data_IF_474961249488
#
_entry.id   IF_474961249488
#
_cell.length_a   1.000
_cell.length_b   1.000
_cell.length_c   1.000
_cell.angle_alpha   90.00
_cell.angle_beta   90.00
_cell.angle_gamma   90.00
#
_symmetry.space_group_name_H-M   'P 1'
#
loop_
_entity.id
_entity.type
_entity.pdbx_description
1 polymer ?
#
# COMPACT_ATOMS: atom_id res chain seq x y z
N UNK A 1 -16.37 48.38 -45.14
CA UNK A 1 -16.02 47.44 -44.20
C UNK A 1 -14.96 47.90 -43.19
N UNK A 2 -15.33 47.81 -41.97
CA UNK A 2 -14.48 48.04 -40.51
C UNK A 2 -13.98 46.57 -40.30
N UNK A 3 -12.68 46.36 -40.33
CA UNK A 3 -12.28 44.56 -40.49
C UNK A 3 -12.52 43.48 -38.87
N UNK A 4 -12.40 42.79 -39.30
CA UNK A 4 -12.92 41.82 -38.79
C UNK A 4 -11.93 40.96 -37.62
N UNK A 5 -11.13 41.74 -36.79
CA UNK A 5 -9.76 41.64 -36.90
C UNK A 5 -10.13 41.84 -34.85
N UNK A 6 -11.26 42.41 -34.34
CA UNK A 6 -11.00 42.59 -32.65
C UNK A 6 -11.05 41.47 -31.75
N UNK A 7 -11.38 40.37 -32.23
CA UNK A 7 -11.45 39.27 -31.17
C UNK A 7 -10.48 38.04 -31.29
N UNK A 8 -9.78 37.97 -32.30
CA UNK A 8 -9.15 36.53 -32.66
C UNK A 8 -7.78 36.17 -31.81
N UNK A 9 -7.17 37.40 -31.17
CA UNK A 9 -6.18 37.47 -30.31
C UNK A 9 -6.52 37.15 -29.31
N UNK A 10 -7.63 38.17 -28.52
CA UNK A 10 -7.87 37.35 -26.76
C UNK A 10 -8.48 35.51 -27.36
N UNK A 11 -9.21 35.68 -28.29
CA UNK A 11 -9.44 33.97 -28.16
C UNK A 11 -8.92 32.68 -28.05
N UNK A 12 -7.93 33.29 -29.00
CA UNK A 12 -6.33 32.68 -29.39
C UNK A 12 -5.71 32.65 -27.75
N UNK A 13 -5.76 33.49 -27.25
CA UNK A 13 -4.47 33.62 -26.01
C UNK A 13 -5.71 32.78 -24.27
N UNK A 14 -6.88 32.78 -24.84
CA UNK A 14 -7.71 31.92 -24.07
C UNK A 14 -7.79 30.58 -24.18
N UNK A 15 -8.03 29.99 -25.54
CA UNK A 15 -7.47 29.24 -26.03
C UNK A 15 -6.10 27.80 -25.42
N UNK A 16 -5.04 28.82 -25.50
CA UNK A 16 -4.20 28.80 -25.48
C UNK A 16 -3.65 28.36 -23.33
N UNK A 17 -4.03 29.42 -22.59
CA UNK A 17 -4.76 29.20 -21.13
C UNK A 17 -4.98 27.73 -20.99
N UNK A 18 -6.61 27.54 -21.45
CA UNK A 18 -7.20 26.48 -21.07
C UNK A 18 -6.59 25.27 -21.36
N UNK A 19 -5.88 24.86 -22.59
CA UNK A 19 -4.60 24.06 -22.90
C UNK A 19 -3.84 23.75 -21.76
N UNK A 20 -2.89 24.97 -21.38
CA UNK A 20 -1.95 24.56 -20.05
C UNK A 20 -2.73 24.36 -18.75
N UNK A 21 -4.06 24.85 -18.76
CA UNK A 21 -4.85 24.35 -17.56
C UNK A 21 -4.71 22.83 -17.52
N UNK A 22 -5.35 22.39 -18.53
CA UNK A 22 -5.60 21.10 -18.83
C UNK A 22 -4.98 20.26 -18.95
N UNK A 23 -3.46 20.66 -19.56
CA UNK A 23 -2.40 19.65 -18.74
C UNK A 23 -2.09 19.78 -17.92
N UNK A 24 -1.88 21.00 -17.11
CA UNK A 24 -1.40 20.96 -15.60
C UNK A 24 -2.27 19.75 -14.89
N UNK A 25 -3.42 19.63 -14.95
CA UNK A 25 -4.70 18.68 -14.60
C UNK A 25 -4.39 17.51 -14.59
N UNK A 26 -3.98 16.87 -16.38
CA UNK A 26 -3.44 15.77 -16.38
C UNK A 26 -2.43 15.00 -16.07
N UNK A 27 -1.64 16.36 -16.09
CA UNK A 27 -0.19 15.56 -15.39
C UNK A 27 -0.50 15.97 -13.28
N UNK A 28 -1.32 16.51 -12.95
CA UNK A 28 -1.93 16.35 -11.40
C UNK A 28 -2.67 15.40 -10.96
N UNK A 29 -3.34 14.58 -11.81
CA UNK A 29 -3.95 13.49 -12.09
C UNK A 29 -3.25 12.27 -12.03
N UNK A 30 -2.05 12.37 -12.81
CA UNK A 30 -1.38 11.37 -12.87
C UNK A 30 -0.30 10.95 -11.57
N UNK A 31 -0.50 12.28 -11.13
CA UNK A 31 0.46 12.72 -9.60
C UNK A 31 -0.83 12.34 -8.71
N UNK A 32 -1.95 12.10 -8.71
CA UNK A 32 -2.98 11.53 -7.75
C UNK A 32 -3.23 10.32 -7.79
N UNK A 33 -3.28 9.66 -8.68
CA UNK A 33 -3.26 7.96 -9.17
C UNK A 33 -2.28 7.55 -8.09
N UNK A 34 -2.89 6.81 -7.15
CA UNK A 34 -1.84 5.93 -6.23
C UNK A 34 -1.04 4.61 -7.03
N UNK A 35 0.37 5.26 -6.66
CA UNK A 35 1.44 4.12 -7.65
C UNK A 35 0.73 2.61 -7.44
N UNK A 36 0.83 1.50 -8.26
CA UNK A 36 0.41 0.41 -8.03
C UNK A 36 1.56 -0.20 -7.47
N UNK A 37 1.55 -1.43 -6.71
CA UNK A 37 1.87 -1.91 -5.95
C UNK A 37 3.48 -1.74 -6.58
N UNK A 38 3.75 -2.28 -8.09
CA UNK A 38 4.55 -2.66 -9.15
C UNK A 38 5.89 -1.26 -9.25
N UNK A 39 4.78 -0.18 -9.52
CA UNK A 39 5.32 1.50 -9.81
C UNK A 39 5.77 1.95 -8.79
N UNK A 40 4.84 1.75 -7.05
CA UNK A 40 6.15 1.81 -5.93
C UNK A 40 7.53 0.99 -6.30
N UNK A 41 7.31 0.06 -5.98
CA UNK A 41 8.65 -0.61 -6.05
C UNK A 41 9.72 0.10 -6.95
N UNK A 42 9.23 -0.35 -8.65
CA UNK A 42 9.97 0.71 -9.62
C UNK A 42 10.46 1.76 -8.77
N UNK A 43 9.67 2.78 -8.55
CA UNK A 43 10.18 3.99 -8.18
C UNK A 43 10.81 4.32 -7.01
N UNK A 44 10.79 3.08 -6.07
CA UNK A 44 11.97 3.10 -4.80
C UNK A 44 12.58 2.64 -4.90
N UNK A 45 13.36 1.38 -6.15
CA UNK A 45 14.35 0.46 -6.41
C UNK A 45 15.00 2.37 -7.14
N UNK A 46 14.30 2.94 -8.27
CA UNK A 46 15.02 4.42 -8.98
C UNK A 46 15.55 5.27 -8.01
N UNK A 47 15.13 5.30 -6.83
CA UNK A 47 15.46 6.19 -6.33
C UNK A 47 16.46 6.23 -5.21
N UNK A 48 16.98 4.63 -5.08
CA UNK A 48 18.40 4.06 -4.58
C UNK A 48 19.45 4.20 -5.35
N UNK A 49 19.28 4.79 -7.01
CA UNK A 49 19.90 5.07 -7.90
C UNK A 49 19.78 3.61 -8.77
N UNK A 50 19.08 2.36 -9.10
CA UNK A 50 19.36 0.98 -9.80
C UNK A 50 18.33 1.66 -10.60
N UNK A 51 19.28 2.12 -11.78
CA UNK A 51 17.87 2.36 -13.47
C UNK A 51 17.90 1.33 -13.75
N UNK A 52 18.70 0.14 -14.30
CA UNK A 52 18.38 -1.42 -14.60
C UNK A 52 17.97 -2.02 -13.89
N UNK A 53 16.81 -1.67 -14.18
CA UNK A 53 16.24 -2.65 -12.86
C UNK A 53 15.93 -4.52 -13.84
N UNK A 54 16.34 -5.28 -13.27
CA UNK A 54 15.55 -6.85 -13.26
C UNK A 54 14.17 -7.14 -13.34
N UNK A 55 13.77 -8.09 -14.25
CA UNK A 55 12.38 -8.88 -13.28
C UNK A 55 12.39 -9.17 -12.67
N UNK A 56 13.54 -9.98 -12.27
CA UNK A 56 14.02 -10.82 -10.15
C UNK A 56 13.88 -9.81 -9.78
N UNK A 57 15.10 -8.76 -9.79
CA UNK A 57 15.22 -7.84 -8.73
C UNK A 57 13.90 -7.45 -8.16
N UNK A 58 13.03 -6.66 -8.85
CA UNK A 58 11.70 -5.99 -9.06
C UNK A 58 11.03 -7.11 -8.11
N UNK A 59 10.76 -8.46 -8.75
CA UNK A 59 10.17 -9.53 -7.88
C UNK A 59 10.16 -9.64 -6.83
N UNK A 60 11.70 -9.44 -6.42
CA UNK A 60 12.13 -9.78 -4.92
C UNK A 60 11.80 -8.90 -3.89
N UNK A 61 11.82 -7.75 -4.32
CA UNK A 61 11.61 -6.76 -3.88
C UNK A 61 9.76 -6.80 -3.54
N UNK A 62 9.22 -7.38 -4.13
CA UNK A 62 7.56 -7.38 -4.52
C UNK A 62 7.33 -8.30 -3.00
N UNK A 63 8.08 -9.47 -3.25
CA UNK A 63 8.05 -10.45 -2.18
C UNK A 63 8.22 -10.00 -1.08
N UNK A 64 9.18 -9.06 -0.14
CA UNK A 64 9.84 -8.99 0.71
C UNK A 64 8.45 -7.57 1.32
N UNK A 65 8.24 -6.80 0.36
CA UNK A 65 7.27 -5.93 1.06
C UNK A 65 5.72 -6.82 1.43
N UNK A 66 5.51 -7.61 0.95
CA UNK A 66 4.58 -8.49 0.92
C UNK A 66 4.51 -9.20 2.09
N UNK A 67 5.73 -9.78 1.99
CA UNK A 67 6.08 -10.62 3.72
C UNK A 67 5.71 -9.68 4.43
N UNK A 68 6.17 -8.42 5.01
CA UNK A 68 6.49 -7.60 5.82
C UNK A 68 5.27 -6.80 6.46
N UNK A 69 4.35 -6.70 5.41
CA UNK A 69 2.87 -6.07 5.43
C UNK A 69 2.02 -7.32 6.23
N UNK A 70 2.24 -8.83 5.79
CA UNK A 70 1.45 -9.98 6.31
C UNK A 70 2.08 -10.32 7.78
N UNK A 71 3.55 -9.94 7.74
CA UNK A 71 3.60 -10.31 9.33
C UNK A 71 3.02 -9.30 10.44
N UNK A 72 3.22 -7.34 9.90
CA UNK A 72 2.82 -6.59 10.52
C UNK A 72 1.46 -6.76 10.89
N UNK A 73 0.41 -7.38 9.87
CA UNK A 73 -0.84 -7.68 9.89
C UNK A 73 -1.19 -8.97 11.52
N UNK A 74 -0.52 -10.05 11.40
CA UNK A 74 -0.28 -10.55 12.41
C UNK A 74 0.13 -10.38 13.41
N UNK A 75 0.80 -9.51 13.67
CA UNK A 75 1.31 -8.91 15.04
C UNK A 75 0.27 -8.08 15.50
N UNK A 76 -0.42 -7.18 14.42
CA UNK A 76 -1.77 -6.51 15.16
C UNK A 76 -2.53 -7.12 15.66
N UNK A 77 -3.09 -8.20 14.95
CA UNK A 77 -3.78 -9.42 15.68
C UNK A 77 -3.75 -9.81 17.02
N UNK A 78 -2.19 -10.18 17.21
CA UNK A 78 -1.96 -10.57 18.33
C UNK A 78 -2.18 -9.70 19.63
N UNK A 79 -1.97 -8.41 19.18
CA UNK A 79 -2.20 -7.28 20.25
C UNK A 79 -3.14 -6.92 20.87
N UNK A 80 -4.20 -6.96 20.02
CA UNK A 80 -5.38 -6.74 20.12
C UNK A 80 -6.87 -8.17 20.50
N UNK A 81 -5.74 -9.69 20.56
CA UNK A 81 -6.34 -10.98 21.09
C UNK A 81 -5.57 -10.75 22.18
N UNK A 82 -5.52 -10.33 22.98
CA UNK A 82 -5.11 -10.72 24.66
C UNK A 82 -6.57 -10.97 25.53
N UNK A 83 -6.85 -12.18 25.21
CA UNK A 83 -7.84 -13.39 25.81
C UNK A 83 -7.11 -13.17 27.11
N UNK A 84 -7.64 -12.55 27.99
CA UNK A 84 -7.14 -12.57 29.78
C UNK A 84 -7.89 -14.35 29.98
N UNK A 85 -7.39 -14.94 30.30
CA UNK A 85 -7.85 -16.16 30.70
C UNK A 85 -7.76 -15.89 32.04
N UNK A 86 -9.03 -15.89 32.70
CA UNK A 86 -9.24 -15.62 33.72
C UNK A 86 -9.50 -17.11 34.41
N UNK A 87 -8.38 -17.42 35.08
CA UNK A 87 -8.25 -19.14 36.01
C UNK A 87 -8.99 -18.86 37.54
N UNK A 88 -10.11 -18.52 37.36
CA UNK A 88 -10.66 -19.30 38.85
C UNK A 88 -10.61 -20.65 38.85
N UNK A 89 -9.41 -21.26 39.33
CA UNK A 89 -8.99 -22.59 39.38
C UNK A 89 -9.85 -23.43 41.07
N UNK A 90 -11.19 -23.35 40.74
CA UNK A 90 -11.80 -24.04 41.88
C UNK A 90 -12.88 -24.84 40.79
N UNK A 91 -12.34 -25.77 40.62
CA UNK A 91 -13.58 -27.28 40.28
C UNK A 91 -12.96 -28.38 40.03
N UNK A 92 -12.50 -29.30 41.47
CA UNK A 92 -12.66 -30.29 41.55
C UNK A 92 -12.98 -31.49 40.48
N UNK A 93 -11.69 -32.26 39.56
CA UNK A 93 -11.63 -33.86 39.56
C UNK A 93 -10.88 -34.80 39.77
N UNK A 94 -11.46 -35.10 40.26
CA UNK A 94 -10.03 -36.22 41.46
C UNK A 94 -10.38 -36.99 40.35
N UNK A 95 -9.13 -37.74 39.76
CA UNK A 95 -8.88 -38.86 38.97
C UNK A 95 -7.96 -39.33 39.83
N UNK A 96 -8.47 -40.65 40.98
CA UNK A 96 -7.64 -41.63 41.36
C UNK A 96 -7.52 -42.83 40.40
N UNK A 97 -6.38 -42.60 39.35
CA UNK A 97 -5.67 -43.45 39.32
C UNK A 97 -4.94 -44.75 40.06
N UNK A 98 -5.94 -45.66 40.50
CA UNK A 98 -5.89 -46.76 41.18
C UNK A 98 -4.31 -47.57 41.44
N UNK A 99 -4.01 -47.61 41.93
CA UNK A 99 -2.54 -48.42 42.48
C UNK A 99 -2.99 -49.72 41.93
N UNK A 100 -2.43 -50.56 41.25
CA UNK A 100 -2.02 -51.95 41.17
C UNK A 100 -0.64 -52.18 41.12
N UNK A 101 -0.20 -52.99 42.25
CA UNK A 101 1.08 -52.97 42.51
C UNK A 101 1.80 -54.55 41.57
N UNK A 102 3.49 -54.83 41.66
CA UNK A 102 4.01 -55.61 40.97
C UNK A 102 3.18 -57.01 41.60
N UNK A 103 3.28 -58.24 40.78
CA UNK A 103 4.44 -59.27 40.58
C UNK A 103 3.74 -60.23 39.29
#
# INVERSE_FOLDING_TARGET
MKTGEINSKETIEMIKRTLIDYQAQAEFIKKKENPTPYQRIVNKLKSQGRNDLSKEEILEEYLKEMKEDLVNNFECQKSNSSMKASSEDENQFNCLAGESQEL
#
